data_IF_340580343639
#
_entry.id   IF_340580343639
#
_cell.length_a   1.000
_cell.length_b   1.000
_cell.length_c   1.000
_cell.angle_alpha   90.00
_cell.angle_beta   90.00
_cell.angle_gamma   90.00
#
_symmetry.space_group_name_H-M   'P 1'
#
loop_
_entity.id
_entity.type
_entity.pdbx_description
1 polymer ?
#
# COMPACT_ATOMS: atom_id res chain seq x y z
N UNK A 1 7.82 -17.99 1.70
CA UNK A 1 7.04 -17.53 2.61
C UNK A 1 6.55 -16.05 2.61
N UNK A 2 5.40 -15.61 2.94
CA UNK A 2 5.08 -14.60 2.58
C UNK A 2 4.73 -13.57 3.94
N UNK A 3 4.51 -12.23 3.57
CA UNK A 3 3.96 -10.92 4.69
C UNK A 3 3.10 -10.26 3.61
N UNK A 4 2.48 -10.04 5.04
CA UNK A 4 1.28 -9.26 4.95
C UNK A 4 1.81 -7.70 5.00
N UNK A 5 1.20 -6.51 4.20
CA UNK A 5 1.18 -5.37 4.20
C UNK A 5 -0.66 -5.30 4.46
N UNK A 6 -0.41 -4.10 4.89
CA UNK A 6 -1.73 -2.52 5.28
C UNK A 6 -1.57 -1.93 3.89
N UNK A 7 -2.57 -1.27 2.63
CA UNK A 7 -3.05 -0.53 1.94
C UNK A 7 -3.92 -0.28 1.89
N UNK A 8 -3.84 0.98 1.56
CA UNK A 8 -4.57 2.81 1.42
C UNK A 8 -4.77 2.36 -0.52
N UNK A 9 -5.74 2.89 -0.48
CA UNK A 9 -6.33 3.01 -2.02
C UNK A 9 -6.81 4.82 -1.69
N UNK A 10 -6.35 5.50 -2.55
CA UNK A 10 -7.59 6.97 -3.03
C UNK A 10 -7.49 6.79 -4.04
N UNK A 11 -8.87 7.66 -4.78
CA UNK A 11 -9.08 7.47 -5.67
C UNK A 11 -8.49 9.18 -6.17
N UNK A 12 -7.61 9.87 -7.06
CA UNK A 12 -7.35 11.06 -7.20
C UNK A 12 -7.60 11.29 -8.97
N UNK A 13 -8.88 12.08 -9.07
CA UNK A 13 -8.95 12.66 -10.60
C UNK A 13 -9.53 11.13 -11.38
N UNK A 14 -8.86 10.83 -12.28
CA UNK A 14 -9.32 9.60 -12.85
C UNK A 14 -8.32 8.50 -12.39
N UNK A 15 -7.12 8.58 -11.26
CA UNK A 15 -6.23 7.41 -10.88
C UNK A 15 -6.69 6.92 -9.97
N UNK A 16 -5.79 5.75 -9.56
CA UNK A 16 -6.03 5.10 -8.35
C UNK A 16 -4.40 5.19 -7.99
N UNK A 17 -4.59 5.42 -6.58
CA UNK A 17 -3.12 5.66 -6.00
C UNK A 17 -2.99 4.50 -4.74
N UNK A 18 -2.40 3.45 -4.72
CA UNK A 18 -2.25 2.42 -3.66
C UNK A 18 -0.87 2.47 -2.79
N UNK A 19 -0.84 2.60 -1.59
CA UNK A 19 0.39 2.94 -1.09
C UNK A 19 0.21 2.27 0.34
N UNK A 20 1.70 1.43 0.53
CA UNK A 20 1.64 0.80 1.29
C UNK A 20 1.72 1.33 2.99
N UNK A 21 1.04 1.14 3.73
CA UNK A 21 1.05 2.01 5.08
C UNK A 21 2.65 1.62 5.95
N UNK A 22 3.09 0.19 5.88
CA UNK A 22 4.13 -0.17 6.75
C UNK A 22 5.69 0.36 5.73
N UNK A 23 5.60 1.01 5.10
CA UNK A 23 6.55 1.46 4.57
C UNK A 23 6.76 2.26 3.39
N UNK A 24 5.70 3.17 3.44
CA UNK A 24 5.14 4.39 2.21
C UNK A 24 5.56 3.87 0.64
N UNK A 25 5.48 3.03 0.70
CA UNK A 25 5.75 2.31 -0.94
C UNK A 25 4.79 2.68 -1.49
N UNK A 26 4.34 3.67 -2.87
CA UNK A 26 2.98 3.78 -3.69
C UNK A 26 3.28 3.24 -4.90
N UNK A 27 2.14 3.00 -5.66
CA UNK A 27 2.05 3.06 -7.14
C UNK A 27 0.65 3.29 -7.24
N UNK A 28 0.24 3.35 -8.66
CA UNK A 28 -0.93 4.27 -9.50
C UNK A 28 -1.20 3.43 -10.21
N UNK A 29 -2.43 3.60 -10.65
CA UNK A 29 -3.42 2.67 -11.83
C UNK A 29 -4.44 3.29 -12.28
N UNK A 30 -5.05 3.29 -13.72
CA UNK A 30 -6.26 3.42 -13.96
C UNK A 30 -7.63 2.81 -13.41
N UNK A 31 -7.37 1.90 -12.25
CA UNK A 31 -7.92 0.80 -11.44
C UNK A 31 -7.33 0.38 -10.23
N UNK A 32 -8.45 0.36 -9.35
CA UNK A 32 -7.93 -0.01 -7.71
C UNK A 32 -7.29 -1.80 -8.05
N UNK A 33 -7.97 -2.09 -9.03
CA UNK A 33 -7.15 -3.73 -9.26
C UNK A 33 -5.75 -3.37 -9.58
N UNK A 34 -5.34 -2.40 -11.02
CA UNK A 34 -4.71 -1.87 -11.25
C UNK A 34 -3.50 -1.39 -10.31
N UNK A 35 -3.86 -0.55 -9.28
CA UNK A 35 -2.70 0.22 -8.68
C UNK A 35 -2.54 -0.66 -7.79
N UNK A 36 -3.13 -1.66 -7.30
CA UNK A 36 -3.22 -2.69 -5.97
C UNK A 36 -1.70 -3.94 -6.78
N UNK A 37 -1.98 -4.07 -8.09
CA UNK A 37 -1.17 -5.09 -9.08
C UNK A 37 -0.03 -4.49 -9.01
N UNK A 38 -0.01 -3.17 -9.26
CA UNK A 38 1.26 -2.00 -9.72
C UNK A 38 2.33 -2.28 -8.42
N UNK A 39 0.95 -1.88 -7.28
CA UNK A 39 1.98 -1.68 -6.13
C UNK A 39 2.79 -3.05 -5.22
N UNK A 40 1.89 -4.13 -5.93
CA UNK A 40 2.42 -5.86 -5.42
C UNK A 40 3.79 -5.62 -6.33
N UNK A 41 4.09 -5.57 -7.44
CA UNK A 41 5.47 -5.28 -8.07
C UNK A 41 6.26 -4.73 -7.50
N UNK A 42 5.61 -3.18 -7.18
CA UNK A 42 6.84 -2.40 -6.35
C UNK A 42 7.51 -2.89 -5.49
N UNK A 43 6.37 -3.43 -4.55
CA UNK A 43 7.01 -4.19 -3.61
C UNK A 43 7.88 -5.33 -3.26
N UNK A 44 7.47 -6.34 -4.02
CA UNK A 44 8.71 -7.13 -4.37
C UNK A 44 10.00 -6.48 -5.13
N UNK A 45 10.06 -5.62 -5.91
CA UNK A 45 11.21 -4.98 -6.44
C UNK A 45 11.94 -3.93 -5.16
N UNK A 46 11.30 -3.93 -4.21
CA UNK A 46 11.20 -3.03 -2.92
C UNK A 46 12.37 -4.21 -2.10
N UNK A 47 12.39 -5.35 -2.40
CA UNK A 47 12.61 -6.17 -0.97
C UNK A 47 13.42 -6.96 -1.68
N UNK A 48 13.51 -7.06 -3.22
CA UNK A 48 14.26 -7.96 -3.88
C UNK A 48 15.77 -9.16 -3.19
N UNK A 49 16.38 -7.97 -2.91
CA UNK A 49 17.47 -8.77 -2.32
C UNK A 49 17.73 -8.98 -0.99
N UNK A 50 16.54 -8.58 -0.22
CA UNK A 50 16.80 -8.31 1.63
C UNK A 50 15.47 -9.00 1.92
N UNK A 51 16.28 -9.00 3.34
CA UNK A 51 15.34 -10.02 3.97
C UNK A 51 14.08 -8.62 4.68
N UNK A 52 13.20 -9.57 4.82
CA UNK A 52 11.79 -8.55 4.92
C UNK A 52 12.22 -8.16 6.46
N UNK A 53 12.23 -6.77 7.08
CA UNK A 53 12.55 -5.92 7.94
C UNK A 53 10.82 -6.31 8.93
N UNK A 54 11.19 -5.97 10.29
CA UNK A 54 10.37 -6.32 11.41
C UNK A 54 9.19 -5.44 11.47
N UNK A 55 8.03 -5.16 10.75
CA UNK A 55 7.38 -4.00 10.96
C UNK A 55 6.56 -3.76 12.75
N UNK A 56 6.51 -2.81 12.96
CA UNK A 56 5.19 -2.27 13.96
C UNK A 56 3.77 -2.61 12.97
N UNK A 57 3.04 -3.23 13.69
CA UNK A 57 1.61 -3.78 13.65
C UNK A 57 1.16 -2.79 13.51
N UNK A 58 0.42 -2.32 12.21
CA UNK A 58 -0.33 -1.60 11.44
C UNK A 58 -2.14 -1.63 11.35
N UNK A 59 -2.44 -0.79 12.51
CA UNK A 59 -3.97 -0.79 12.55
C UNK A 59 -4.94 -0.25 11.67
N UNK A 60 -5.76 -0.04 10.87
CA UNK A 60 -6.85 0.95 9.93
C UNK A 60 -7.92 0.82 10.74
N UNK A 61 -8.78 2.25 10.98
CA UNK A 61 -9.82 2.82 11.53
C UNK A 61 -10.06 4.03 11.47
N UNK A 62 -11.25 4.37 11.56
CA UNK A 62 -11.87 5.61 11.20
C UNK A 62 -12.71 6.30 12.21
N UNK A 63 -12.73 7.31 12.15
CA UNK A 63 -13.02 8.34 13.37
C UNK A 63 -14.04 9.32 13.15
N UNK A 64 -15.57 9.76 13.79
CA UNK A 64 -15.93 10.92 13.52
C UNK A 64 -15.65 11.94 14.18
N UNK A 65 -15.28 12.98 13.24
CA UNK A 65 -15.42 13.94 14.64
C UNK A 65 -15.94 15.80 14.39
N UNK A 66 -16.50 16.37 15.30
CA UNK A 66 -17.51 17.17 14.88
C UNK A 66 -16.76 18.48 14.78
N UNK A 67 -16.64 18.72 13.70
CA UNK A 67 -15.71 20.10 12.88
C UNK A 67 -16.83 20.90 12.59
#
# INVERSE_FOLDING_TARGET
MSKSFTIAIQKEDDWYVAKCLENSVASQGKTMDEATDNLREALMLYYEDESLPIFPQTYVTTMEVAL
#
